data_IF_585306995251
#
_entry.id   IF_585306995251
#
_cell.length_a   1.000
_cell.length_b   1.000
_cell.length_c   1.000
_cell.angle_alpha   90.00
_cell.angle_beta   90.00
_cell.angle_gamma   90.00
#
_symmetry.space_group_name_H-M   'P 1'
#
loop_
_entity.id
_entity.type
_entity.pdbx_description
1 polymer ?
#
# COMPACT_ATOMS: atom_id res chain seq x y z
N UNK A 1 78.50 -21.25 6.35
CA UNK A 1 77.95 -22.32 4.90
C UNK A 1 76.25 -22.21 5.16
N UNK A 2 76.00 -21.54 4.16
CA UNK A 2 74.32 -21.10 3.59
C UNK A 2 74.67 -21.99 2.04
N UNK A 3 74.59 -23.66 2.18
CA UNK A 3 74.09 -24.25 1.36
C UNK A 3 72.15 -24.37 1.23
N UNK A 4 72.01 -23.95 -0.08
CA UNK A 4 70.83 -24.24 -0.82
C UNK A 4 69.70 -22.75 -0.56
N UNK A 5 70.67 -21.83 -1.37
CA UNK A 5 69.81 -20.85 -1.79
C UNK A 5 68.17 -20.79 -2.45
N UNK A 6 68.39 -22.25 -3.50
CA UNK A 6 66.70 -22.60 -3.72
C UNK A 6 66.03 -22.83 -2.69
N UNK A 7 66.14 -23.30 -1.56
CA UNK A 7 65.00 -23.57 -0.47
C UNK A 7 64.21 -22.55 -0.06
N UNK A 8 65.70 -21.20 0.41
CA UNK A 8 65.12 -19.97 1.16
C UNK A 8 64.13 -19.31 0.33
N UNK A 9 63.83 -19.40 -0.93
CA UNK A 9 63.48 -18.31 -2.29
C UNK A 9 62.18 -19.35 -2.22
N UNK A 10 61.95 -20.06 -1.88
CA UNK A 10 61.10 -21.25 -2.26
C UNK A 10 59.98 -21.18 -1.09
N UNK A 11 60.21 -21.04 0.14
CA UNK A 11 59.86 -20.67 1.26
C UNK A 11 59.42 -19.11 1.72
N UNK A 12 60.04 -18.24 1.27
CA UNK A 12 59.57 -16.91 1.04
C UNK A 12 58.09 -16.71 0.14
N UNK A 13 58.75 -17.43 -1.36
CA UNK A 13 56.86 -17.37 -1.60
C UNK A 13 55.93 -17.84 -1.37
N UNK A 14 56.43 -18.85 -0.67
CA UNK A 14 54.99 -19.65 -0.18
C UNK A 14 54.34 -19.11 1.16
N UNK A 15 55.30 -18.51 2.20
CA UNK A 15 54.55 -17.43 3.19
C UNK A 15 54.02 -16.12 2.49
N UNK A 16 54.60 -15.83 1.43
CA UNK A 16 53.98 -14.29 0.90
C UNK A 16 52.38 -14.94 0.17
N UNK A 17 52.41 -15.75 -0.68
CA UNK A 17 51.12 -16.71 -0.89
C UNK A 17 49.99 -16.88 -0.20
N UNK A 18 50.56 -17.29 1.20
CA UNK A 18 49.80 -17.40 1.72
C UNK A 18 48.67 -16.11 3.23
N UNK A 19 49.73 -15.14 3.03
CA UNK A 19 49.49 -14.15 3.67
C UNK A 19 48.15 -13.52 2.61
N UNK A 20 48.84 -13.25 1.23
CA UNK A 20 47.43 -12.47 0.80
C UNK A 20 45.77 -13.30 0.59
N UNK A 21 46.11 -14.32 0.53
CA UNK A 21 44.65 -15.15 0.92
C UNK A 21 44.15 -15.18 1.76
N UNK A 22 44.62 -14.46 3.04
CA UNK A 22 43.43 -14.50 4.14
C UNK A 22 42.96 -13.11 4.54
N UNK A 23 43.55 -11.88 4.19
CA UNK A 23 43.11 -10.32 3.72
C UNK A 23 42.30 -10.30 2.91
N UNK A 24 41.97 -11.48 1.40
CA UNK A 24 41.27 -11.28 0.73
C UNK A 24 39.75 -11.95 1.37
N UNK A 25 39.86 -13.47 1.73
CA UNK A 25 38.66 -13.99 2.81
C UNK A 25 37.93 -13.03 3.65
N UNK A 26 38.96 -12.22 4.56
CA UNK A 26 38.26 -11.23 5.55
C UNK A 26 37.23 -9.92 4.87
N UNK A 27 37.95 -9.56 4.09
CA UNK A 27 37.19 -8.51 3.31
C UNK A 27 36.11 -9.12 2.20
N UNK A 28 35.90 -9.93 1.48
CA UNK A 28 34.38 -10.57 0.97
C UNK A 28 33.52 -10.78 2.19
N UNK A 29 34.25 -11.43 3.16
CA UNK A 29 33.00 -11.83 4.80
C UNK A 29 32.26 -10.52 4.98
N UNK A 30 32.95 -9.38 5.14
CA UNK A 30 32.98 -8.12 5.49
C UNK A 30 31.39 -7.50 4.61
N UNK A 31 32.09 -7.58 3.79
CA UNK A 31 31.37 -6.95 2.32
C UNK A 31 30.05 -7.93 2.30
N UNK A 32 30.00 -9.54 1.96
CA UNK A 32 28.53 -10.37 2.27
C UNK A 32 27.77 -9.79 3.37
N UNK A 33 28.33 -9.36 4.73
CA UNK A 33 27.64 -9.25 5.99
C UNK A 33 27.23 -8.34 6.08
N UNK A 34 27.82 -6.98 5.36
CA UNK A 34 26.97 -5.56 5.32
C UNK A 34 25.89 -6.00 3.86
N UNK A 35 26.23 -6.79 3.35
CA UNK A 35 25.41 -6.92 1.82
C UNK A 35 23.90 -7.55 2.44
N UNK A 36 24.35 -8.41 3.33
CA UNK A 36 22.72 -8.93 3.84
C UNK A 36 22.38 -8.16 4.90
N UNK A 37 23.10 -7.63 5.78
CA UNK A 37 22.62 -6.37 6.56
C UNK A 37 21.73 -5.39 5.87
N UNK A 38 22.11 -4.59 5.14
CA UNK A 38 21.36 -3.68 3.95
C UNK A 38 20.40 -4.26 3.19
N UNK A 39 19.97 -5.71 2.84
CA UNK A 39 19.00 -6.37 2.72
C UNK A 39 18.21 -6.68 3.37
N UNK A 40 18.40 -6.73 4.43
CA UNK A 40 17.46 -7.35 5.47
C UNK A 40 16.76 -6.22 6.01
N UNK A 41 17.50 -4.58 6.25
CA UNK A 41 16.97 -3.55 6.53
C UNK A 41 16.06 -2.62 5.48
N UNK A 42 16.61 -3.30 4.67
CA UNK A 42 15.43 -2.27 3.23
C UNK A 42 14.31 -3.60 3.53
N UNK A 43 14.53 -4.70 3.68
CA UNK A 43 13.10 -5.62 3.63
C UNK A 43 12.54 -5.21 5.25
N UNK A 44 12.90 -4.90 5.99
CA UNK A 44 12.30 -4.73 6.90
C UNK A 44 11.36 -3.16 6.88
N UNK A 45 12.32 -1.99 6.11
CA UNK A 45 11.50 -1.05 5.78
C UNK A 45 10.53 -1.29 4.97
N UNK A 46 10.73 -1.68 3.78
CA UNK A 46 9.42 -1.93 2.73
C UNK A 46 8.23 -2.79 3.85
N UNK A 47 8.34 -3.55 4.59
CA UNK A 47 7.47 -4.18 4.95
C UNK A 47 6.78 -2.98 5.99
N UNK A 48 7.22 -2.27 7.04
CA UNK A 48 6.60 -1.29 7.62
C UNK A 48 6.13 0.03 7.17
N UNK A 49 6.66 0.33 5.86
CA UNK A 49 5.70 1.16 4.79
C UNK A 49 4.64 0.81 4.36
N UNK A 50 4.82 -0.61 4.26
CA UNK A 50 3.29 -1.28 3.34
C UNK A 50 2.65 -1.61 4.40
N UNK A 51 2.89 -1.99 5.81
CA UNK A 51 1.96 -1.83 7.42
C UNK A 51 0.84 -0.47 7.33
N UNK A 52 2.20 0.37 7.48
CA UNK A 52 1.96 1.88 7.18
C UNK A 52 0.21 2.28 6.38
N UNK A 53 0.99 2.05 4.81
CA UNK A 53 0.32 1.77 3.61
C UNK A 53 -1.15 1.23 3.92
N UNK A 54 -1.26 0.04 4.04
CA UNK A 54 -2.20 -0.50 4.58
C UNK A 54 -2.85 0.18 5.95
N UNK A 55 -2.39 0.44 7.02
CA UNK A 55 -3.09 1.59 8.08
C UNK A 55 -3.72 2.70 7.67
N UNK A 56 -2.98 3.65 6.76
CA UNK A 56 -3.94 5.15 5.97
C UNK A 56 -4.58 4.41 4.95
N UNK A 57 -4.60 3.67 4.48
CA UNK A 57 -5.90 3.44 3.23
C UNK A 57 -7.22 2.77 4.18
N UNK A 58 -6.73 1.72 5.70
CA UNK A 58 -8.08 1.55 6.12
C UNK A 58 -8.92 2.65 6.80
N UNK A 59 -7.86 3.65 7.49
CA UNK A 59 -8.44 5.13 7.94
C UNK A 59 -8.99 6.17 6.47
N UNK A 60 -8.34 5.94 5.71
CA UNK A 60 -9.21 6.50 4.12
C UNK A 60 -10.61 5.75 4.06
N UNK A 61 -10.51 4.96 4.41
CA UNK A 61 -12.07 3.60 4.19
C UNK A 61 -12.63 4.49 4.94
N UNK A 62 -12.32 4.35 6.50
CA UNK A 62 -13.26 4.71 7.16
C UNK A 62 -14.18 5.75 7.03
N UNK A 63 -13.12 7.07 7.11
CA UNK A 63 -13.76 8.32 6.46
C UNK A 63 -14.73 8.45 5.92
N UNK A 64 -14.25 7.90 4.11
CA UNK A 64 -14.67 7.51 3.38
C UNK A 64 -16.32 6.95 3.44
N UNK A 65 -16.26 6.28 4.50
CA UNK A 65 -17.48 5.24 5.03
C UNK A 65 -18.38 6.05 5.57
N UNK A 66 -17.93 6.97 6.52
CA UNK A 66 -18.62 7.73 6.84
C UNK A 66 -19.16 8.88 6.33
N UNK A 67 -18.42 9.82 5.61
CA UNK A 67 -19.12 10.21 4.46
C UNK A 67 -19.98 10.08 3.63
N UNK A 68 -20.52 8.60 3.60
CA UNK A 68 -20.93 8.11 2.70
C UNK A 68 -22.07 7.69 3.20
N UNK A 69 -21.76 7.71 4.70
CA UNK A 69 -23.41 7.74 5.77
C UNK A 69 -24.04 8.66 5.59
N UNK A 70 -23.13 9.93 6.07
CA UNK A 70 -23.70 11.23 5.97
C UNK A 70 -24.00 11.94 5.15
N UNK A 71 -24.25 11.58 3.80
CA UNK A 71 -24.14 12.11 2.48
C UNK A 71 -25.02 11.74 1.32
N UNK A 72 -25.52 9.71 1.90
CA UNK A 72 -26.55 9.40 1.31
C UNK A 72 -27.76 8.76 2.14
N UNK A 73 -28.88 9.15 1.46
CA UNK A 73 -30.14 8.51 2.40
C UNK A 73 -30.76 8.03 0.82
N UNK A 74 -31.50 6.80 1.62
CA UNK A 74 -31.95 5.80 0.79
C UNK A 74 -33.41 4.42 1.81
N UNK A 75 -34.24 4.28 0.88
CA UNK A 75 -34.98 3.10 1.61
C UNK A 75 -34.82 2.64 2.72
N UNK A 76 -33.37 2.00 2.53
CA UNK A 76 -33.20 0.90 4.11
C UNK A 76 -31.60 1.44 4.47
N UNK A 77 -31.77 1.05 5.57
CA UNK A 77 -30.82 1.77 6.27
C UNK A 77 -29.18 1.14 5.86
N UNK A 78 -28.57 1.61 5.23
CA UNK A 78 -27.20 1.36 5.65
C UNK A 78 -26.61 0.47 6.17
N UNK A 79 -26.07 -0.53 6.01
CA UNK A 79 -25.66 -1.88 6.64
C UNK A 79 -24.26 -2.08 5.82
N UNK A 80 -23.57 -1.97 5.09
CA UNK A 80 -22.59 -2.66 4.37
C UNK A 80 -21.90 -1.44 3.37
N UNK A 81 -20.92 -1.01 3.31
CA UNK A 81 -20.23 -0.11 2.67
C UNK A 81 -18.55 -0.79 2.32
N UNK A 82 -19.22 -0.90 1.02
CA UNK A 82 -17.55 -1.47 0.52
C UNK A 82 -16.65 -0.99 -0.30
N UNK A 83 -15.68 0.02 -0.32
CA UNK A 83 -14.85 0.82 -0.70
C UNK A 83 -13.59 0.13 -1.44
N UNK A 84 -13.37 0.81 -2.56
CA UNK A 84 -12.46 0.32 -3.44
C UNK A 84 -11.09 1.34 -3.03
N UNK A 85 -10.34 0.74 -3.69
CA UNK A 85 -8.82 1.22 -3.55
C UNK A 85 -9.32 2.89 -4.26
N UNK A 86 -8.17 3.71 -3.29
CA UNK A 86 -7.99 5.42 -3.69
C UNK A 86 -6.98 5.11 -4.89
N UNK A 87 -7.86 5.66 -6.22
CA UNK A 87 -6.76 5.78 -7.33
C UNK A 87 -6.28 7.22 -7.44
N UNK A 88 -5.34 7.41 -7.36
CA UNK A 88 -4.27 9.15 -8.43
C UNK A 88 -4.21 9.10 -9.71
N UNK A 89 -4.62 10.06 -10.43
CA UNK A 89 -4.65 9.60 -11.62
C UNK A 89 -3.55 11.25 -12.16
N UNK A 90 -3.39 11.34 -13.11
CA UNK A 90 -2.38 12.03 -14.02
C UNK A 90 -0.79 12.17 -13.11
N UNK A 91 0.25 12.71 -14.27
CA UNK A 91 1.27 12.85 -13.29
C UNK A 91 1.52 13.69 -12.13
N UNK A 92 1.68 13.02 -10.94
CA UNK A 92 2.42 13.55 -9.65
C UNK A 92 0.62 14.06 -9.28
N UNK A 93 -0.12 13.18 -9.67
CA UNK A 93 -1.71 13.59 -9.02
C UNK A 93 -2.76 14.62 -9.78
N UNK A 94 -2.24 15.46 -10.80
CA UNK A 94 -2.82 16.14 -11.69
C UNK A 94 -4.00 16.33 -12.10
N UNK A 95 -4.83 14.62 -12.14
CA UNK A 95 -5.87 14.31 -12.64
C UNK A 95 -7.01 14.61 -11.19
N UNK A 96 -6.21 14.45 -10.14
CA UNK A 96 -7.04 14.24 -8.52
C UNK A 96 -7.17 13.03 -8.36
N UNK A 97 -7.79 12.64 -7.37
CA UNK A 97 -7.88 11.62 -6.65
C UNK A 97 -9.27 10.98 -6.24
N UNK A 98 -9.75 9.64 -7.12
CA UNK A 98 -11.24 9.50 -6.23
C UNK A 98 -10.98 8.04 -5.95
N UNK A 99 -12.26 7.35 -5.18
CA UNK A 99 -12.19 6.17 -5.51
C UNK A 99 -13.87 5.86 -5.75
N UNK A 100 -14.39 4.55 -5.35
CA UNK A 100 -15.81 4.36 -5.76
C UNK A 100 -15.91 3.09 -4.54
N UNK A 101 -17.55 3.30 -4.38
CA UNK A 101 -18.11 2.57 -2.83
C UNK A 101 -19.95 1.72 -3.58
N UNK A 102 -19.83 0.80 -3.19
CA UNK A 102 -21.06 -0.03 -3.66
C UNK A 102 -21.60 0.18 -1.69
N UNK A 103 -22.87 0.95 -1.80
CA UNK A 103 -23.82 0.38 -0.75
C UNK A 103 -24.72 -1.10 -0.59
N UNK A 104 -24.52 -1.69 0.91
CA UNK A 104 -25.52 -2.62 0.87
C UNK A 104 -25.68 -3.96 -0.02
N UNK A 105 -24.19 -4.13 -0.83
CA UNK A 105 -23.53 -5.06 -1.43
C UNK A 105 -24.79 -4.88 -2.78
N UNK A 106 -25.28 -4.02 -3.23
CA UNK A 106 -26.09 -4.17 -4.59
C UNK A 106 -25.32 -3.19 -5.59
N UNK A 107 -25.04 -3.96 -6.79
CA UNK A 107 -24.72 -2.99 -8.29
C UNK A 107 -24.95 -1.46 -8.27
N UNK A 108 -26.38 -1.95 -8.22
CA UNK A 108 -27.53 -0.56 -9.00
C UNK A 108 -26.79 0.74 -7.83
N UNK A 109 -27.01 0.62 -6.58
CA UNK A 109 -25.99 1.15 -5.44
C UNK A 109 -24.41 1.57 -5.59
N UNK A 110 -23.80 1.40 -6.48
CA UNK A 110 -22.65 1.79 -6.40
C UNK A 110 -22.42 2.80 -6.65
N UNK A 111 -21.59 3.84 -6.17
CA UNK A 111 -20.77 5.62 -6.44
C UNK A 111 -19.74 5.41 -6.81
N UNK A 112 -19.22 5.67 -8.77
CA UNK A 112 -18.07 6.07 -8.59
C UNK A 112 -17.81 6.94 -8.79
N UNK A 113 -16.43 7.38 -8.11
CA UNK A 113 -15.66 8.65 -8.57
C UNK A 113 -15.70 9.32 -7.22
N UNK A 114 -16.22 9.02 -6.23
CA UNK A 114 -16.11 9.75 -5.07
C UNK A 114 -14.99 11.02 -5.03
N UNK A 115 -14.66 11.83 -5.18
CA UNK A 115 -13.56 12.65 -5.41
C UNK A 115 -12.84 12.69 -3.96
N UNK A 116 -11.60 12.95 -3.79
CA UNK A 116 -10.99 12.72 -2.17
C UNK A 116 -9.72 13.59 -2.45
N UNK A 117 -9.42 14.25 -1.43
CA UNK A 117 -7.81 15.48 -1.56
C UNK A 117 -7.05 14.58 -1.08
N UNK A 118 -5.97 14.99 -0.84
CA UNK A 118 -4.26 14.46 -0.43
C UNK A 118 -4.49 13.36 0.55
N UNK A 119 -5.06 14.32 1.83
CA UNK A 119 -5.82 13.75 2.80
C UNK A 119 -6.95 12.88 2.96
N UNK A 120 -6.83 12.37 1.69
CA UNK A 120 -8.19 10.91 1.97
C UNK A 120 -9.48 11.79 2.38
N UNK A 121 -9.81 13.35 2.55
CA UNK A 121 -10.69 13.80 3.11
C UNK A 121 -12.24 13.53 1.78
N UNK A 122 -13.06 12.95 1.58
CA UNK A 122 -14.24 13.24 0.52
C UNK A 122 -14.40 14.67 0.11
N UNK A 123 -14.17 15.22 -0.67
CA UNK A 123 -14.64 16.51 -1.12
C UNK A 123 -16.21 16.69 -2.38
N UNK A 124 -16.52 15.66 -2.67
CA UNK A 124 -17.61 15.36 -3.79
C UNK A 124 -18.21 14.41 -4.55
N UNK A 125 -19.36 14.31 -4.02
CA UNK A 125 -20.16 13.11 -4.71
C UNK A 125 -19.60 12.69 -5.93
N UNK A 126 -19.67 11.37 -6.29
CA UNK A 126 -19.05 10.45 -7.63
C UNK A 126 -20.53 10.48 -8.42
N UNK A 127 -20.70 9.90 -9.41
CA UNK A 127 -21.56 9.44 -10.11
C UNK A 127 -22.19 8.32 -9.49
N UNK A 128 -23.53 7.78 -9.59
CA UNK A 128 -24.28 7.27 -9.04
C UNK A 128 -25.73 6.42 -10.56
N UNK A 129 -26.01 5.45 -10.37
CA UNK A 129 -26.95 4.53 -11.09
C UNK A 129 -28.28 5.26 -11.39
N UNK A 130 -28.79 5.38 -12.30
CA UNK A 130 -30.34 6.26 -12.09
C UNK A 130 -31.51 5.46 -11.61
N UNK A 131 -31.12 4.03 -11.56
CA UNK A 131 -32.22 2.88 -10.50
C UNK A 131 -31.63 2.99 -9.28
N UNK A 132 -30.58 3.47 -8.80
CA UNK A 132 -30.10 3.72 -7.24
C UNK A 132 -31.18 3.56 -6.26
N UNK A 133 -31.32 3.03 -5.52
CA UNK A 133 -32.22 2.92 -4.05
C UNK A 133 -31.73 4.27 -2.96
N UNK A 134 -30.45 5.12 -3.26
CA UNK A 134 -29.51 5.73 -2.45
C UNK A 134 -29.71 6.95 -3.17
N UNK A 135 -29.86 8.25 -2.43
CA UNK A 135 -29.72 9.79 -3.27
C UNK A 135 -28.36 11.10 -2.52
N UNK A 136 -27.63 11.42 -3.31
CA UNK A 136 -27.15 12.36 -2.42
C UNK A 136 -28.07 13.47 -1.86
N UNK A 137 -27.66 13.63 -0.64
CA UNK A 137 -27.37 15.06 0.10
C UNK A 137 -26.53 15.60 0.38
N UNK A 138 -26.92 17.07 -0.39
CA UNK A 138 -25.62 18.05 0.11
C UNK A 138 -25.41 18.51 1.05
N UNK A 139 -26.83 18.81 2.27
CA UNK A 139 -26.30 18.76 3.22
C UNK A 139 -26.12 17.71 4.59
N UNK A 140 -24.61 17.93 4.90
CA UNK A 140 -24.42 16.82 5.82
C UNK A 140 -25.13 16.46 6.96
N UNK A 141 -25.48 14.86 7.22
CA UNK A 141 -26.36 14.26 8.08
C UNK A 141 -25.75 13.85 9.08
N UNK A 142 -25.69 15.39 9.95
CA UNK A 142 -24.08 15.08 11.39
C UNK A 142 -24.51 13.92 12.57
N UNK A 143 -25.23 13.71 12.39
CA UNK A 143 -26.39 13.04 13.45
C UNK A 143 -25.97 11.64 13.18
N UNK A 144 -25.58 10.73 11.79
CA UNK A 144 -24.90 9.64 11.28
C UNK A 144 -23.87 9.45 11.69
N UNK A 145 -23.64 8.29 11.53
CA UNK A 145 -22.02 7.41 12.04
C UNK A 145 -22.05 6.28 11.27
N UNK A 146 -20.70 5.10 11.95
CA UNK A 146 -20.86 3.93 11.45
C UNK A 146 -21.24 2.71 12.32
N UNK A 147 -21.67 3.24 13.23
CA UNK A 147 -22.10 1.81 14.54
C UNK A 147 -23.30 1.40 13.55
N UNK A 148 -22.95 -0.08 13.58
CA UNK A 148 -23.75 -0.88 12.93
C UNK A 148 -23.55 -0.87 11.36
N UNK A 149 -22.59 -0.38 10.70
CA UNK A 149 -22.32 -0.20 9.10
C UNK A 149 -21.18 -1.31 9.36
N UNK A 150 -20.83 -1.90 8.69
CA UNK A 150 -19.73 -2.72 8.12
C UNK A 150 -18.91 -2.09 6.78
N UNK A 151 -17.75 -1.76 6.89
CA UNK A 151 -17.44 -1.50 6.20
C UNK A 151 -16.31 -2.17 5.60
N UNK A 152 -16.01 -2.75 4.12
CA UNK A 152 -15.12 -3.33 3.96
C UNK A 152 -14.39 -3.06 2.17
N UNK A 153 -13.12 -3.50 2.34
CA UNK A 153 -12.64 -3.40 1.28
C UNK A 153 -12.55 -4.23 0.05
N UNK A 154 -13.03 -3.32 -1.20
CA UNK A 154 -13.34 -3.89 -2.43
C UNK A 154 -12.13 -3.16 -3.34
N UNK A 155 -11.91 -4.62 -3.83
CA UNK A 155 -11.18 -4.90 -5.13
C UNK A 155 -11.05 -4.40 -5.99
N UNK A 156 -12.00 -3.95 -6.74
CA UNK A 156 -12.99 -3.31 -7.30
C UNK A 156 -13.68 -3.77 -8.45
N UNK A 157 -14.07 -2.97 -9.64
CA UNK A 157 -15.41 -3.29 -10.79
C UNK A 157 -14.39 -4.35 -11.88
N UNK A 158 -13.08 -4.73 -11.82
CA UNK A 158 -12.67 -5.25 -12.57
C UNK A 158 -12.75 -6.43 -12.27
N UNK A 159 -12.82 -6.98 -10.44
CA UNK A 159 -12.22 -8.29 -10.15
C UNK A 159 -13.84 -8.30 -9.09
N UNK A 160 -15.04 -8.16 -9.75
CA UNK A 160 -16.49 -8.19 -9.58
C UNK A 160 -17.33 -8.88 -10.14
N UNK A 161 -17.69 -9.73 -10.31
CA UNK A 161 -18.74 -10.43 -10.98
C UNK A 161 -20.11 -10.02 -11.26
N UNK A 162 -20.31 -8.90 -9.98
CA UNK A 162 -21.65 -7.93 -10.13
C UNK A 162 -21.38 -6.95 -11.71
N UNK A 163 -20.15 -6.68 -12.02
CA UNK A 163 -20.01 -5.41 -13.11
C UNK A 163 -19.78 -6.89 -14.74
N UNK A 164 -19.95 -7.75 -14.59
CA UNK A 164 -19.26 -8.76 -16.06
C UNK A 164 -20.71 -8.54 -16.48
#
# INVERSE_FOLDING_TARGET
>A
MLKNKKIRVIVVVILSLFLIGRTSMAIIKGVEHLRIEKQKRQKAESIKESKKEVKEQAKARQKIALWVVQHYEGTEPIKTIEIGKIYTYGILGSGGRSTSVIINKKKQNAIEGIVVDEDNNPMRSGSYYANSEYKYVEEKMTDKNLEGVDVIYWEGKHNDTRFE
#
